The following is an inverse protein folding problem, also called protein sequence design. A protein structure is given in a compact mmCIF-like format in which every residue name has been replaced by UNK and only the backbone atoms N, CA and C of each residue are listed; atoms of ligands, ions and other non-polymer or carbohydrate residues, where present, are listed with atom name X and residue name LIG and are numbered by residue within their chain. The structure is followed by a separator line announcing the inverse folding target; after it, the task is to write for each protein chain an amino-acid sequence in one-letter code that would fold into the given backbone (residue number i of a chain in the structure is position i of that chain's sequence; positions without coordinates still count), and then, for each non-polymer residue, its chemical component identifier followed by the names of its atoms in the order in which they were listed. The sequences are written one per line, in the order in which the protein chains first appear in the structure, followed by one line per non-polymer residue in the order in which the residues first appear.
data_IF_888271192086
#
_entry.id   IF_888271192086
#
_cell.length_a   1.000
_cell.length_b   1.000
_cell.length_c   1.000
_cell.angle_alpha   90.00
_cell.angle_beta   90.00
_cell.angle_gamma   90.00
#
_symmetry.space_group_name_H-M   'P 1'
#
loop_
_entity.id
_entity.type
_entity.pdbx_description
1 polymer ?
#
# COMPACT_ATOMS: atom_id res chain seq x y z
N UNK A 1 -17.13 -28.20 -8.49
CA UNK A 1 -16.09 -27.61 -7.66
C UNK A 1 -15.42 -26.58 -7.84
N UNK A 2 -15.16 -25.17 -6.75
CA UNK A 2 -14.44 -24.33 -7.20
C UNK A 2 -12.79 -25.19 -7.17
N UNK A 3 -11.84 -24.40 -8.29
CA UNK A 3 -10.79 -25.13 -8.05
C UNK A 3 -9.45 -23.86 -7.54
N UNK A 4 -8.76 -24.47 -6.73
CA UNK A 4 -7.13 -24.16 -5.87
C UNK A 4 -6.94 -22.68 -6.02
N UNK A 5 -7.08 -22.53 -7.89
CA UNK A 5 -6.25 -20.93 -8.58
C UNK A 5 -7.67 -20.31 -8.47
N UNK A 6 -8.89 -20.29 -8.26
CA UNK A 6 -9.77 -19.75 -8.21
C UNK A 6 -10.01 -19.19 -6.26
N UNK A 7 -9.70 -20.11 -5.41
CA UNK A 7 -9.33 -20.15 -4.07
C UNK A 7 -8.22 -18.88 -3.82
N UNK A 8 -7.25 -19.13 -4.43
CA UNK A 8 -5.89 -18.23 -4.48
C UNK A 8 -6.21 -17.48 -4.74
N UNK A 9 -6.61 -16.65 -5.83
CA UNK A 9 -7.35 -15.36 -6.45
C UNK A 9 -7.77 -14.80 -5.32
N UNK A 10 -8.54 -15.21 -4.95
CA UNK A 10 -10.10 -14.84 -3.77
C UNK A 10 -9.00 -14.92 -2.44
N UNK A 11 -8.22 -15.50 -1.85
CA UNK A 11 -7.08 -14.92 -1.16
C UNK A 11 -6.54 -13.74 -1.52
N UNK A 12 -6.05 -13.35 -2.31
CA UNK A 12 -5.13 -12.85 -2.54
C UNK A 12 -5.62 -11.31 -2.87
N UNK A 13 -6.87 -11.33 -3.21
CA UNK A 13 -7.53 -9.95 -3.53
C UNK A 13 -7.85 -9.75 -1.96
N UNK A 14 -8.56 -10.70 -0.87
CA UNK A 14 -8.28 -10.29 -0.20
C UNK A 14 -7.39 -9.33 1.15
N UNK A 15 -5.98 -10.35 0.43
CA UNK A 15 -5.23 -9.72 1.15
C UNK A 15 -4.63 -8.39 0.51
N UNK A 16 -4.19 -8.14 -0.91
CA UNK A 16 -4.14 -7.16 -1.47
C UNK A 16 -5.34 -5.49 -0.45
N UNK A 17 -6.89 -5.93 -0.17
CA UNK A 17 -7.26 -5.28 0.10
C UNK A 17 -6.88 -4.95 1.57
N UNK A 18 -6.42 -5.85 2.61
CA UNK A 18 -5.84 -5.34 3.68
C UNK A 18 -4.87 -4.35 3.81
N UNK A 19 -3.90 -4.84 2.81
CA UNK A 19 -3.01 -3.74 2.61
C UNK A 19 -3.21 -2.46 2.45
N UNK A 20 -4.49 -2.13 1.33
CA UNK A 20 -5.13 -1.02 1.78
C UNK A 20 -5.17 -0.35 2.69
N UNK A 21 -6.07 -0.66 3.34
CA UNK A 21 -6.69 -0.82 4.61
C UNK A 21 -5.73 -0.13 5.48
N UNK A 22 -4.57 -1.42 5.61
CA UNK A 22 -3.77 -0.85 6.42
C UNK A 22 -3.09 0.42 6.07
N UNK A 23 -2.72 0.84 5.05
CA UNK A 23 -2.36 1.93 4.66
C UNK A 23 -3.18 3.26 4.85
N UNK A 24 -4.22 3.25 4.36
CA UNK A 24 -4.95 4.02 5.06
C UNK A 24 -5.20 4.41 6.71
N UNK A 25 -5.33 3.20 7.41
CA UNK A 25 -5.23 3.34 9.11
C UNK A 25 -4.05 4.01 9.40
N UNK A 26 -3.17 3.41 8.81
CA UNK A 26 -1.40 3.70 8.97
C UNK A 26 -1.31 4.88 9.01
N UNK A 27 -2.10 6.03 8.00
CA UNK A 27 -1.52 7.43 7.35
C UNK A 27 -2.43 7.93 8.25
N UNK A 28 -3.34 7.83 8.22
CA UNK A 28 -4.36 8.66 9.18
C UNK A 28 -4.31 8.81 10.93
N UNK A 29 -3.35 7.87 11.65
CA UNK A 29 -3.22 7.94 12.87
C UNK A 29 -1.56 8.34 12.95
N UNK A 30 -0.79 8.72 11.63
CA UNK A 30 0.40 8.65 12.14
C UNK A 30 1.34 7.66 12.39
N UNK A 31 0.69 6.48 12.06
CA UNK A 31 1.44 5.13 12.37
C UNK A 31 2.65 4.41 11.61
N UNK A 32 3.69 4.70 12.05
CA UNK A 32 5.05 4.71 11.23
C UNK A 32 5.00 3.51 10.73
N UNK A 33 5.22 2.60 12.02
CA UNK A 33 5.73 0.92 12.06
C UNK A 33 4.29 -0.14 11.19
N UNK A 34 3.05 0.69 11.26
CA UNK A 34 1.79 0.29 10.36
C UNK A 34 2.01 0.43 9.44
N UNK A 35 2.86 1.29 8.64
CA UNK A 35 2.92 1.91 7.39
C UNK A 35 4.14 0.96 6.88
N UNK A 36 5.26 1.18 7.54
CA UNK A 36 6.16 0.59 7.09
C UNK A 36 5.97 -1.26 6.58
N UNK A 37 4.96 -1.87 7.39
CA UNK A 37 4.49 -3.22 6.61
C UNK A 37 3.24 -3.11 6.05
N UNK A 38 3.02 -2.33 4.96
CA UNK A 38 2.72 -2.68 3.93
C UNK A 38 3.75 -2.23 2.39
N UNK A 39 4.84 -2.13 2.60
CA UNK A 39 5.68 -1.70 1.53
C UNK A 39 6.64 -2.83 1.61
N UNK A 40 7.47 -3.22 0.68
CA UNK A 40 8.70 -4.17 0.39
C UNK A 40 9.97 -2.89 0.89
N UNK A 41 10.74 -3.79 1.81
CA UNK A 41 11.99 -2.72 2.11
C UNK A 41 12.63 -1.76 0.99
N UNK A 42 12.95 -2.37 -0.33
CA UNK A 42 13.00 -2.09 -1.60
C UNK A 42 11.98 -1.35 -2.35
N UNK A 43 10.65 -0.69 -1.62
CA UNK A 43 9.65 -0.40 -3.04
C UNK A 43 10.30 0.80 -2.86
N UNK A 44 9.63 1.32 -3.97
CA UNK A 44 9.40 2.89 -4.58
C UNK A 44 8.34 3.21 -4.52
N UNK A 45 8.24 4.45 -4.14
CA UNK A 45 7.23 5.27 -3.94
C UNK A 45 6.97 6.88 -4.22
N UNK A 46 6.09 6.90 -5.49
CA UNK A 46 6.43 7.92 -6.12
C UNK A 46 4.84 8.71 -6.33
N UNK A 47 5.01 10.16 -5.67
CA UNK A 47 3.89 10.72 -4.72
C UNK A 47 3.56 12.10 -5.83
N UNK A 48 4.78 12.57 -6.45
CA UNK A 48 4.92 13.28 -7.40
C UNK A 48 5.81 14.29 -7.22
N UNK A 49 5.57 14.76 -5.78
CA UNK A 49 6.74 15.74 -4.96
C UNK A 49 7.80 14.59 -4.46
N UNK A 50 7.53 14.11 -4.46
CA UNK A 50 8.58 12.84 -3.78
C UNK A 50 8.34 11.49 -4.84
N UNK A 51 9.35 11.06 -5.28
CA UNK A 51 10.06 10.04 -5.88
C UNK A 51 11.39 9.60 -5.64
N UNK A 52 11.21 8.04 -4.51
CA UNK A 52 11.94 7.56 -3.89
C UNK A 52 11.63 6.01 -2.83
N UNK A 53 12.43 5.89 -2.09
CA UNK A 53 12.27 4.53 -1.04
C UNK A 53 10.99 5.07 -0.55
N UNK A 54 10.02 3.97 0.22
CA UNK A 54 8.64 4.19 0.22
C UNK A 54 8.87 4.30 2.24
N UNK A 55 10.40 3.79 2.73
CA UNK A 55 10.64 4.03 4.38
C UNK A 55 10.91 5.76 3.74
N UNK A 56 11.64 6.26 3.12
CA UNK A 56 11.86 7.23 3.50
C UNK A 56 10.51 8.67 2.87
N UNK A 57 9.77 7.99 2.12
CA UNK A 57 8.94 8.99 1.93
C UNK A 57 7.89 8.90 3.59
N UNK A 58 7.66 8.14 4.27
CA UNK A 58 6.71 7.86 5.34
C UNK A 58 7.60 8.50 6.54
N UNK A 59 9.01 8.65 6.21
CA UNK A 59 9.92 9.29 7.13
C UNK A 59 9.78 11.00 6.91
N UNK A 60 9.57 11.35 5.29
CA UNK A 60 9.00 12.86 5.56
C UNK A 60 7.81 13.11 5.70
N UNK A 61 6.69 12.11 5.35
CA UNK A 61 5.27 12.94 5.52
C UNK A 61 4.78 12.68 6.48
N UNK A 62 5.27 11.78 7.36
CA UNK A 62 4.29 11.86 8.97
C UNK A 62 4.40 13.18 9.80
N UNK A 63 6.08 13.78 9.86
CA UNK A 63 5.92 14.81 10.76
C UNK A 63 5.48 16.08 9.87
N UNK A 64 5.66 15.82 8.22
CA UNK A 64 4.40 17.38 7.40
C UNK A 64 2.95 16.95 8.07
N UNK A 65 2.44 16.22 8.10
CA UNK A 65 0.85 16.00 7.99
C UNK A 65 0.78 16.52 9.39
N UNK A 66 1.44 15.73 10.71
CA UNK A 66 1.00 15.94 11.97
C UNK A 66 1.37 17.83 12.50
N UNK A 67 1.72 18.32 11.05
CA UNK A 67 2.27 19.61 11.58
C UNK A 67 0.75 20.34 10.45
N UNK A 68 0.78 20.12 9.93
CA UNK A 68 0.01 20.60 8.82
C UNK A 68 -2.18 19.96 8.68
N UNK A 69 -2.29 18.77 9.39
CA UNK A 69 -3.44 18.85 10.12
C UNK A 69 -3.58 18.19 11.52
N UNK A 70 -5.07 18.12 11.43
CA UNK A 70 -5.53 17.66 12.95
C UNK A 70 -5.45 16.07 12.96
N UNK A 71 -5.87 15.58 11.70
CA UNK A 71 -6.47 14.18 11.39
C UNK A 71 -6.28 14.07 10.55
N UNK A 72 -6.48 12.80 9.32
CA UNK A 72 -7.02 12.22 8.81
C UNK A 72 -7.30 11.16 8.59
N UNK A 73 -8.50 11.09 7.31
CA UNK A 73 -9.64 10.53 6.96
C UNK A 73 -9.36 9.71 5.69
N UNK A 74 -8.56 8.64 5.28
CA UNK A 74 -9.21 8.28 4.13
C UNK A 74 -9.69 7.17 3.35
N UNK A 75 -10.54 7.92 2.18
CA UNK A 75 -11.78 7.14 1.60
C UNK A 75 -11.33 5.75 0.43
N UNK A 76 -11.27 4.63 0.76
CA UNK A 76 -11.12 3.18 -0.01
C UNK A 76 -13.03 3.49 -0.37
N UNK A 77 -12.79 3.70 -1.45
CA UNK A 77 -14.40 3.20 -2.80
C UNK A 77 -13.61 1.67 -3.55
N UNK A 78 -14.53 2.02 -4.44
CA UNK A 78 -14.73 0.22 -4.76
C UNK A 78 -12.64 0.30 -5.81
N UNK A 79 -12.43 -1.09 -4.65
CA UNK A 79 -11.34 -1.49 -5.38
C UNK A 79 -11.24 -2.39 -6.17
N UNK A 80 -11.09 -2.21 -7.85
CA UNK A 80 -10.71 -3.12 -8.57
C UNK A 80 -9.13 -3.61 -8.45
N UNK A 81 -9.22 -5.09 -8.57
CA UNK A 81 -8.18 -6.03 -8.28
C UNK A 81 -7.41 -6.57 -9.09
N UNK A 82 -7.06 -6.81 -10.11
CA UNK A 82 -6.56 -8.31 -11.03
C UNK A 82 -5.23 -8.54 -10.52
N UNK A 83 -5.57 -9.80 -10.27
CA UNK A 83 -4.30 -10.38 -9.88
C UNK A 83 -4.09 -11.43 -10.69
N UNK A 84 -2.41 -11.54 -10.99
CA UNK A 84 -1.83 -12.11 -12.24
C UNK A 84 -0.48 -12.72 -11.43
N UNK A 85 0.02 -14.00 -12.40
CA UNK A 85 1.16 -14.79 -11.59
C UNK A 85 2.06 -13.91 -11.78
N UNK A 86 3.05 -14.14 -11.03
CA UNK A 86 3.82 -12.78 -10.71
C UNK A 86 5.35 -13.16 -12.14
N UNK A 87 5.24 -14.48 -12.67
CA UNK A 87 5.71 -14.71 -14.08
C UNK A 87 5.51 -14.34 -15.08
N UNK A 88 4.40 -13.38 -15.38
CA UNK A 88 3.95 -12.49 -16.18
C UNK A 88 4.45 -11.19 -15.77
N UNK A 89 4.52 -10.47 -15.02
CA UNK A 89 4.60 -9.21 -14.58
C UNK A 89 6.19 -8.48 -14.67
N UNK A 90 6.35 -7.94 -15.82
CA UNK A 90 7.73 -7.10 -16.09
C UNK A 90 8.35 -6.73 -14.75
N UNK A 91 9.45 -6.80 -14.03
CA UNK A 91 10.06 -6.06 -12.85
C UNK A 91 10.13 -4.42 -13.79
N UNK A 92 9.42 -3.56 -13.42
CA UNK A 92 9.47 -2.45 -13.79
C UNK A 92 11.28 -1.90 -13.06
N UNK A 93 11.72 -1.73 -14.44
CA UNK A 93 13.23 -1.38 -13.55
C UNK A 93 12.83 0.68 -13.48
N UNK A 94 12.72 0.39 -12.23
CA UNK A 94 12.93 2.04 -12.07
C UNK A 94 13.58 2.88 -12.07
#
# INVERSE_FOLDING_TARGET
MVSNQTIQSTVDRVEIQNVLGRYCRGIDRLDRELLRTVYHPDANDDHGVFNGNAYDFIDMVLPLLKDITSGGSHMLFQSQIDVESAEGCPRRAT
#
